data_IF_699809719124
#
_entry.id   IF_699809719124
#
_cell.length_a   1.000
_cell.length_b   1.000
_cell.length_c   1.000
_cell.angle_alpha   90.00
_cell.angle_beta   90.00
_cell.angle_gamma   90.00
#
_symmetry.space_group_name_H-M   'P 1'
#
loop_
_entity.id
_entity.type
_entity.pdbx_description
1 polymer ?
#
# COMPACT_ATOMS: atom_id res chain seq x y z
N UNK A 1 -4.53 13.44 2.00
CA UNK A 1 -5.47 12.80 3.20
C UNK A 1 -5.41 11.75 4.16
N UNK A 2 -5.78 10.81 5.03
CA UNK A 2 -5.12 10.33 5.89
C UNK A 2 -5.35 8.29 5.31
N UNK A 3 -4.07 7.87 4.97
CA UNK A 3 -3.95 6.19 4.67
C UNK A 3 -4.60 5.43 5.99
N UNK A 4 -5.52 4.56 5.86
CA UNK A 4 -6.16 3.52 6.94
C UNK A 4 -5.83 2.09 6.55
N UNK A 5 -6.01 1.04 7.21
CA UNK A 5 -5.83 0.12 6.62
C UNK A 5 -7.20 -0.55 6.27
N UNK A 6 -8.73 0.37 6.20
CA UNK A 6 -9.93 0.73 5.51
C UNK A 6 -9.10 1.29 3.65
N UNK A 7 -7.81 1.86 3.45
CA UNK A 7 -7.87 2.09 2.11
C UNK A 7 -7.31 1.23 0.98
N UNK A 8 -8.15 1.03 -0.19
CA UNK A 8 -7.81 0.81 -0.74
C UNK A 8 -6.09 0.63 -1.53
N UNK A 9 -5.67 -0.59 -1.99
CA UNK A 9 -4.53 -0.43 -3.03
C UNK A 9 -4.49 0.61 -4.18
N UNK A 10 -5.65 0.64 -4.76
CA UNK A 10 -5.86 1.76 -5.78
C UNK A 10 -5.56 3.02 -5.73
N UNK A 11 -6.37 3.43 -4.42
CA UNK A 11 -5.67 4.59 -4.00
C UNK A 11 -4.83 4.79 -3.29
N UNK A 12 -4.02 4.00 -2.57
CA UNK A 12 -2.37 4.61 -2.20
C UNK A 12 -1.47 4.56 -2.95
N UNK A 13 -2.00 3.62 -4.33
CA UNK A 13 -1.14 3.54 -5.85
C UNK A 13 -1.59 5.12 -6.30
N UNK A 14 -2.31 6.20 -6.10
CA UNK A 14 -2.31 7.78 -6.43
C UNK A 14 -1.24 8.36 -6.24
N UNK A 15 -0.50 7.53 -5.03
CA UNK A 15 0.26 8.07 -3.95
C UNK A 15 1.56 8.65 -4.90
N UNK A 16 2.40 9.55 -5.10
CA UNK A 16 3.51 9.69 -5.49
C UNK A 16 4.75 8.62 -4.71
N UNK A 17 5.42 8.20 -5.94
CA UNK A 17 6.95 7.34 -4.79
C UNK A 17 5.97 6.57 -4.17
N UNK A 18 4.73 5.83 -4.04
CA UNK A 18 4.40 4.91 -3.17
C UNK A 18 4.79 3.40 -3.67
N UNK A 19 5.50 3.14 -4.38
CA UNK A 19 5.65 1.69 -5.09
C UNK A 19 7.45 1.59 -4.41
N UNK A 20 7.84 2.82 -3.69
CA UNK A 20 9.64 2.42 -3.44
C UNK A 20 8.81 2.35 -1.85
N UNK A 21 7.85 2.48 -1.05
CA UNK A 21 7.20 2.26 -0.25
C UNK A 21 7.23 1.29 0.25
N UNK A 22 5.91 0.62 -0.59
CA UNK A 22 5.09 -0.52 -0.73
C UNK A 22 6.28 -1.69 -1.05
N UNK A 23 7.18 -1.46 -1.81
CA UNK A 23 8.45 -2.17 -2.24
C UNK A 23 9.23 -2.29 -0.97
N UNK A 24 9.52 -1.67 -0.09
CA UNK A 24 10.64 -1.26 0.97
C UNK A 24 10.21 -2.70 2.31
N UNK A 25 8.67 -2.37 2.28
CA UNK A 25 7.62 -3.31 3.37
C UNK A 25 7.46 -4.71 2.63
N UNK A 26 8.12 -5.06 1.75
CA UNK A 26 7.84 -6.15 0.61
C UNK A 26 6.56 -6.64 0.51
N UNK A 27 5.50 -5.39 0.23
CA UNK A 27 4.42 -5.82 -0.19
C UNK A 27 4.47 -6.45 -1.96
N UNK A 28 4.05 -8.03 -2.07
CA UNK A 28 4.34 -8.59 -3.09
C UNK A 28 4.07 -8.08 -4.64
N UNK A 29 4.16 -9.01 -5.75
CA UNK A 29 3.38 -8.40 -6.85
C UNK A 29 2.98 -6.91 -7.26
N UNK A 30 3.32 -6.18 -6.70
CA UNK A 30 3.68 -4.74 -7.48
C UNK A 30 3.94 -4.92 -8.87
N UNK A 31 4.80 -5.80 -9.35
CA UNK A 31 5.32 -5.38 -10.46
C UNK A 31 4.67 -5.99 -11.51
N UNK A 32 3.79 -7.41 -11.24
CA UNK A 32 2.86 -7.40 -11.87
C UNK A 32 1.64 -6.97 -12.59
N UNK A 33 1.54 -6.59 -13.36
CA UNK A 33 0.01 -6.06 -14.12
C UNK A 33 -1.32 -6.16 -14.07
N UNK A 34 -1.32 -7.64 -14.02
CA UNK A 34 -2.67 -8.68 -13.69
C UNK A 34 -2.80 -8.80 -11.96
N UNK A 35 -2.24 -8.75 -11.17
CA UNK A 35 -1.78 -8.76 -10.17
C UNK A 35 -2.52 -7.72 -8.96
N UNK A 36 -1.61 -6.54 -9.65
CA UNK A 36 -1.91 -5.14 -9.31
C UNK A 36 -3.44 -5.13 -9.68
N UNK A 37 -3.59 -5.64 -10.66
CA UNK A 37 -5.40 -4.72 -10.88
C UNK A 37 -6.45 -5.74 -9.88
N UNK A 38 -5.83 -6.99 -9.87
CA UNK A 38 -6.62 -7.91 -9.11
C UNK A 38 -6.29 -7.25 -7.60
N UNK A 39 -5.28 -6.69 -6.75
CA UNK A 39 -5.13 -6.35 -5.17
C UNK A 39 -5.84 -4.58 -5.43
N UNK A 40 -5.77 -4.04 -6.75
CA UNK A 40 -6.72 -2.66 -6.76
C UNK A 40 -7.57 -2.57 -5.57
N UNK A 41 -8.54 -3.57 -5.65
CA UNK A 41 -9.62 -3.15 -4.78
C UNK A 41 -9.58 -3.98 -3.66
N UNK A 42 -8.47 -4.83 -3.21
CA UNK A 42 -8.27 -4.92 -1.70
C UNK A 42 -7.66 -3.69 -0.92
N UNK A 43 -8.14 -4.15 0.39
CA UNK A 43 -7.90 -3.27 1.16
C UNK A 43 -6.37 -3.12 1.72
N UNK A 44 -5.50 -1.73 2.04
CA UNK A 44 -4.10 -2.33 2.57
C UNK A 44 -3.96 -3.26 3.90
N UNK A 45 -4.89 -3.21 4.79
CA UNK A 45 -5.05 -4.15 5.87
C UNK A 45 -4.93 -5.14 5.83
N UNK A 46 -6.31 -5.47 4.51
CA UNK A 46 -6.41 -7.03 4.10
C UNK A 46 -4.89 -7.45 3.69
N UNK A 47 -4.13 -6.73 2.61
CA UNK A 47 -2.76 -7.24 2.12
C UNK A 47 -1.61 -7.08 2.93
N UNK A 48 -1.80 -6.26 3.99
CA UNK A 48 -0.79 -6.66 5.12
C UNK A 48 -0.93 -8.15 6.15
N UNK A 49 -2.57 -8.45 6.25
CA UNK A 49 -3.04 -9.80 6.90
C UNK A 49 -2.51 -10.86 6.12
N UNK A 50 -2.99 -10.75 4.68
CA UNK A 50 -2.41 -12.00 3.44
C UNK A 50 -0.98 -12.18 3.58
N UNK A 51 -0.36 -11.63 3.73
CA UNK A 51 1.39 -11.58 3.76
C UNK A 51 1.74 -11.47 4.89
N UNK A 52 1.28 -10.91 6.48
CA UNK A 52 2.27 -11.16 7.26
C UNK A 52 3.24 -9.90 7.44
N UNK A 53 2.58 -8.27 7.03
CA UNK A 53 3.30 -7.37 6.31
C UNK A 53 2.75 -6.66 8.18
N UNK A 54 4.10 -5.99 8.23
CA UNK A 54 3.77 -4.77 9.59
C UNK A 54 2.34 -3.67 9.36
N UNK A 55 1.38 -3.45 9.28
CA UNK A 55 0.36 -2.78 8.78
C UNK A 55 0.53 -1.47 9.32
N UNK A 56 1.00 -1.34 10.86
CA UNK A 56 0.95 -0.22 11.62
C UNK A 56 2.55 0.43 11.01
N UNK A 57 3.53 -0.37 10.94
CA UNK A 57 4.48 0.42 10.32
C UNK A 57 4.38 0.92 8.63
N UNK A 58 4.01 0.43 7.79
CA UNK A 58 3.42 0.53 6.51
C UNK A 58 2.37 1.58 6.84
N UNK A 59 1.28 1.70 7.10
CA UNK A 59 0.32 3.17 7.35
C UNK A 59 1.02 4.15 7.86
N UNK A 60 2.27 3.86 8.65
CA UNK A 60 3.15 4.99 9.27
C UNK A 60 3.59 5.95 8.32
N UNK A 61 4.58 4.72 7.43
CA UNK A 61 5.11 5.38 6.47
C UNK A 61 4.08 6.28 5.11
N UNK A 62 3.38 5.26 4.78
CA UNK A 62 2.15 5.85 3.50
C UNK A 62 1.61 7.43 4.19
N UNK A 63 1.31 7.86 5.27
CA UNK A 63 0.80 8.79 5.64
C UNK A 63 1.93 9.78 6.15
N UNK A 64 3.12 9.39 6.26
CA UNK A 64 4.49 10.16 5.95
C UNK A 64 4.41 11.04 4.82
N UNK A 65 4.22 10.18 3.92
CA UNK A 65 4.82 10.03 2.25
C UNK A 65 4.15 10.90 1.82
N UNK A 66 2.39 10.84 2.01
CA UNK A 66 1.47 11.94 1.30
C UNK A 66 1.78 13.53 2.00
N UNK A 67 2.33 13.45 3.49
CA UNK A 67 2.09 14.90 4.07
C UNK A 67 2.97 15.43 3.48
N UNK A 68 3.72 15.51 2.62
CA UNK A 68 5.32 15.73 1.67
C UNK A 68 4.88 16.09 0.33
N UNK A 69 3.91 15.68 0.22
CA UNK A 69 3.45 16.52 -1.65
C UNK A 69 3.07 17.53 -1.58
#
# INVERSE_FOLDING_TARGET
MKITNRTTLERVLEIPNVEQILGKHKVPCLTCPMAKFEMASLKIGDICQMYGLDEKELLKELNKNEVKS
#
